data_IF_513499745733
#
_entry.id   IF_513499745733
#
_cell.length_a   1.000
_cell.length_b   1.000
_cell.length_c   1.000
_cell.angle_alpha   90.00
_cell.angle_beta   90.00
_cell.angle_gamma   90.00
#
_symmetry.space_group_name_H-M   'P 1'
#
loop_
_entity.id
_entity.type
_entity.pdbx_description
1 polymer ?
#
# COMPACT_ATOMS: atom_id res chain seq x y z
N UNK A 1 -0.12 -17.56 3.50
CA UNK A 1 -1.41 -17.75 4.11
C UNK A 1 -2.63 -17.43 2.73
N UNK A 2 -3.37 -18.23 2.86
CA UNK A 2 -4.34 -18.29 1.44
C UNK A 2 -6.01 -18.52 1.77
N UNK A 3 -6.47 -17.62 0.64
CA UNK A 3 -8.18 -17.95 0.78
C UNK A 3 -8.25 -18.85 0.58
N UNK A 4 -9.43 -19.75 1.21
CA UNK A 4 -10.28 -20.68 0.83
C UNK A 4 -11.45 -20.85 0.97
N UNK A 5 -12.26 -19.48 1.16
CA UNK A 5 -13.75 -19.61 0.29
C UNK A 5 -13.93 -17.54 0.35
N UNK A 6 -14.35 -17.22 -0.42
CA UNK A 6 -14.64 -15.96 -0.82
C UNK A 6 -16.15 -16.01 -1.59
N UNK A 7 -16.89 -15.14 -0.65
CA UNK A 7 -18.25 -14.71 -0.64
C UNK A 7 -18.33 -13.37 -1.21
N UNK A 8 -18.95 -12.72 -2.25
CA UNK A 8 -19.32 -11.66 -2.80
C UNK A 8 -20.63 -11.58 -3.00
N UNK A 9 -21.64 -10.25 -2.63
CA UNK A 9 -22.52 -9.55 -2.42
C UNK A 9 -22.31 -8.30 -3.34
N UNK A 10 -23.29 -8.00 -4.28
CA UNK A 10 -23.37 -6.52 -5.01
C UNK A 10 -22.39 -6.04 -5.22
N UNK A 11 -21.11 -6.69 -5.49
CA UNK A 11 -20.12 -5.55 -6.03
C UNK A 11 -20.12 -5.51 -7.55
N UNK A 12 -19.96 -4.19 -7.91
CA UNK A 12 -20.19 -3.95 -9.34
C UNK A 12 -21.04 -4.65 -10.32
N UNK A 13 -21.33 -5.99 -11.27
CA UNK A 13 -21.82 -6.34 -11.90
C UNK A 13 -22.23 -7.83 -11.28
N UNK A 14 -21.03 -8.29 -10.27
CA UNK A 14 -21.39 -9.16 -9.39
C UNK A 14 -22.84 -9.32 -8.34
N UNK A 15 -24.03 -9.82 -8.79
CA UNK A 15 -24.56 -9.64 -7.68
C UNK A 15 -24.65 -10.76 -6.57
N UNK A 16 -24.22 -11.90 -6.74
CA UNK A 16 -23.87 -12.88 -5.74
C UNK A 16 -22.74 -13.98 -6.32
N UNK A 17 -21.74 -14.32 -5.88
CA UNK A 17 -20.81 -15.43 -5.97
C UNK A 17 -20.22 -16.12 -5.01
N UNK A 18 -20.04 -16.96 -4.83
CA UNK A 18 -19.09 -17.69 -3.70
C UNK A 18 -17.95 -18.66 -4.79
N UNK A 19 -16.47 -18.54 -4.31
CA UNK A 19 -15.36 -19.18 -5.10
C UNK A 19 -15.10 -19.74 -3.51
N UNK A 20 -14.19 -20.62 -4.15
CA UNK A 20 -13.15 -21.81 -3.58
C UNK A 20 -11.91 -21.39 -3.89
N UNK A 21 -11.04 -20.49 -4.12
CA UNK A 21 -9.48 -20.45 -4.57
C UNK A 21 -8.65 -21.53 -4.25
N UNK A 22 -7.68 -21.58 -5.47
CA UNK A 22 -6.13 -22.54 -5.11
C UNK A 22 -5.37 -22.08 -3.95
N UNK A 23 -4.79 -22.64 -3.48
CA UNK A 23 -3.81 -21.90 -2.49
C UNK A 23 -2.87 -21.09 -2.96
N UNK A 24 -2.37 -21.76 -4.03
CA UNK A 24 -1.24 -20.64 -4.93
C UNK A 24 -2.07 -20.22 -6.25
N UNK A 25 -1.55 -20.16 -7.43
CA UNK A 25 -2.22 -19.46 -8.42
C UNK A 25 -3.59 -19.81 -8.87
N UNK A 26 -4.58 -18.70 -9.19
CA UNK A 26 -5.62 -18.47 -9.69
C UNK A 26 -5.72 -17.68 -11.28
N UNK A 27 -5.89 -18.32 -11.79
CA UNK A 27 -6.43 -17.71 -13.08
C UNK A 27 -7.83 -16.90 -13.47
N UNK A 28 -8.05 -15.96 -13.56
CA UNK A 28 -9.61 -15.67 -13.84
C UNK A 28 -9.98 -15.46 -14.83
N UNK A 29 -10.29 -16.51 -15.71
CA UNK A 29 -10.99 -16.17 -17.42
C UNK A 29 -12.11 -16.06 -17.46
N UNK A 30 -12.78 -15.34 -18.85
CA UNK A 30 -14.13 -14.74 -19.18
C UNK A 30 -13.79 -13.81 -20.04
N UNK A 31 -14.98 -13.51 -20.92
CA UNK A 31 -15.54 -12.42 -21.61
C UNK A 31 -14.83 -11.01 -21.25
N UNK A 32 -15.01 -9.92 -22.23
CA UNK A 32 -15.25 -8.49 -21.67
C UNK A 32 -16.13 -8.37 -20.87
N UNK A 33 -16.18 -7.65 -19.46
CA UNK A 33 -17.12 -7.05 -19.00
C UNK A 33 -18.06 -8.64 -18.13
N UNK A 34 -17.56 -9.89 -18.20
CA UNK A 34 -17.84 -10.99 -17.50
C UNK A 34 -17.77 -10.35 -15.73
N UNK A 35 -16.73 -9.66 -15.27
CA UNK A 35 -16.92 -9.12 -13.87
C UNK A 35 -15.53 -9.59 -13.72
N UNK A 36 -14.38 -10.11 -13.83
CA UNK A 36 -12.94 -10.19 -13.98
C UNK A 36 -12.27 -9.67 -12.82
N UNK A 37 -12.29 -8.37 -13.48
CA UNK A 37 -11.63 -6.96 -12.53
C UNK A 37 -12.71 -6.79 -11.09
N UNK A 38 -14.28 -6.89 -11.44
CA UNK A 38 -14.99 -6.74 -9.76
C UNK A 38 -14.92 -7.76 -8.89
N UNK A 39 -14.58 -8.98 -9.58
CA UNK A 39 -13.76 -10.39 -8.45
C UNK A 39 -12.73 -9.79 -7.61
N UNK A 40 -11.50 -9.29 -8.68
CA UNK A 40 -10.05 -8.72 -7.97
C UNK A 40 -10.26 -7.59 -6.80
N UNK A 41 -11.52 -6.39 -7.65
CA UNK A 41 -11.71 -5.51 -6.85
C UNK A 41 -12.77 -6.07 -5.77
N UNK A 42 -13.28 -6.79 -5.25
CA UNK A 42 -13.65 -7.52 -4.18
C UNK A 42 -12.69 -8.29 -2.98
N UNK A 43 -12.00 -8.84 -3.38
CA UNK A 43 -10.70 -8.87 -2.69
C UNK A 43 -9.70 -8.15 -1.96
N UNK A 44 -9.79 -6.80 -3.14
CA UNK A 44 -9.19 -5.57 -2.79
C UNK A 44 -10.15 -5.01 -1.79
N UNK A 45 -11.11 -4.61 -1.71
CA UNK A 45 -12.10 -4.21 -0.82
C UNK A 45 -12.11 -4.94 0.73
N UNK A 46 -12.11 -6.62 0.52
CA UNK A 46 -11.78 -7.15 1.57
C UNK A 46 -10.49 -6.68 2.52
N UNK A 47 -9.29 -6.59 1.67
CA UNK A 47 -8.10 -5.96 2.33
C UNK A 47 -7.94 -5.06 2.79
N UNK A 48 -8.29 -3.65 1.82
CA UNK A 48 -8.04 -2.42 1.86
C UNK A 48 -9.19 -1.60 2.07
N UNK A 49 -10.66 -2.00 2.50
CA UNK A 49 -11.75 -1.03 2.67
C UNK A 49 -12.08 0.06 2.06
N UNK A 50 -11.26 -0.63 0.86
CA UNK A 50 -11.10 0.53 -0.35
C UNK A 50 -11.64 0.18 -1.69
N UNK A 51 -12.05 0.56 -3.02
CA UNK A 51 -11.63 0.46 -4.17
C UNK A 51 -10.57 0.80 -4.45
N UNK A 52 -9.88 0.49 -5.80
CA UNK A 52 -8.88 0.68 -6.81
C UNK A 52 -9.29 0.96 -7.53
N UNK A 53 -10.38 1.48 -7.71
CA UNK A 53 -10.83 1.88 -9.66
C UNK A 53 -11.74 3.09 -8.85
N UNK A 54 -11.99 3.46 -7.93
CA UNK A 54 -13.40 4.45 -7.38
C UNK A 54 -13.01 5.26 -5.87
N UNK A 55 -12.84 6.58 -6.14
CA UNK A 55 -12.23 7.11 -4.87
C UNK A 55 -13.56 7.08 -3.91
N UNK A 56 -14.84 6.37 -4.48
CA UNK A 56 -16.02 6.35 -3.43
C UNK A 56 -16.83 5.26 -3.34
N UNK A 57 -17.07 4.49 -2.66
CA UNK A 57 -17.92 3.22 -2.76
C UNK A 57 -19.14 2.82 -3.21
N UNK A 58 -19.72 4.04 -3.45
CA UNK A 58 -21.21 4.37 -4.17
C UNK A 58 -21.11 3.10 -5.39
N UNK A 59 -20.43 4.35 -6.52
CA UNK A 59 -20.32 3.20 -8.09
C UNK A 59 -19.88 2.03 -7.58
N UNK A 60 -19.43 1.72 -6.78
CA UNK A 60 -18.85 0.25 -6.64
C UNK A 60 -20.16 -1.19 -5.94
N UNK A 61 -20.77 -0.61 -5.65
CA UNK A 61 -22.13 -1.25 -5.12
C UNK A 61 -22.81 -1.40 -6.26
N UNK A 62 -23.26 -2.79 -6.53
CA UNK A 62 -24.06 -3.14 -7.36
C UNK A 62 -25.93 -1.69 -7.88
N UNK A 63 -26.04 -1.77 -8.79
CA UNK A 63 -27.50 -1.05 -8.67
C UNK A 63 -28.42 -1.29 -7.92
N UNK A 64 -28.74 -2.77 -8.16
CA UNK A 64 -30.08 -2.94 -7.42
C UNK A 64 -30.08 -2.98 -5.71
N UNK A 65 -28.53 -2.69 -5.36
CA UNK A 65 -28.66 -2.95 -3.84
C UNK A 65 -28.27 -1.43 -3.16
N UNK A 66 -28.43 -2.18 -2.10
CA UNK A 66 -27.85 -0.53 -1.23
C UNK A 66 -26.50 -0.64 -0.42
N UNK A 67 -26.25 -1.78 -0.36
CA UNK A 67 -24.70 -1.62 0.05
C UNK A 67 -24.31 -3.47 -0.59
N UNK A 68 -22.63 -3.36 -0.17
CA UNK A 68 -22.18 -4.56 -0.84
C UNK A 68 -21.68 -5.07 0.50
N UNK A 69 -21.52 -6.42 0.70
CA UNK A 69 -21.09 -7.52 1.54
C UNK A 69 -19.89 -8.43 0.59
N UNK A 70 -18.63 -8.47 1.16
CA UNK A 70 -17.20 -9.28 0.80
C UNK A 70 -16.97 -10.34 2.09
N UNK A 71 -16.89 -11.42 2.17
CA UNK A 71 -16.60 -11.83 3.05
C UNK A 71 -15.09 -13.02 2.67
N UNK A 72 -14.63 -13.48 3.29
CA UNK A 72 -13.68 -14.66 3.03
C UNK A 72 -12.90 -15.84 4.37
N UNK A 73 -13.04 -16.86 4.21
CA UNK A 73 -12.25 -17.56 4.74
C UNK A 73 -10.91 -17.89 4.44
N UNK A 74 -9.85 -17.79 5.48
CA UNK A 74 -8.64 -18.02 5.08
C UNK A 74 -7.69 -18.56 6.04
N UNK A 75 -6.54 -19.06 5.69
CA UNK A 75 -5.70 -20.11 6.35
C UNK A 75 -4.60 -19.39 7.30
N UNK A 76 -4.36 -19.23 8.18
CA UNK A 76 -2.70 -18.52 8.21
C UNK A 76 -1.89 -19.72 8.15
N UNK A 77 -0.58 -19.05 8.15
CA UNK A 77 0.57 -19.71 8.14
C UNK A 77 0.92 -20.82 9.22
N UNK A 78 0.02 -20.45 10.60
CA UNK A 78 0.09 -21.41 11.69
C UNK A 78 -0.80 -22.38 11.60
N UNK A 79 -1.77 -22.71 10.21
CA UNK A 79 -2.58 -23.42 10.33
C UNK A 79 -4.30 -22.59 10.71
N UNK A 80 -3.82 -21.86 11.25
CA UNK A 80 -5.28 -21.32 12.05
C UNK A 80 -6.44 -20.71 11.21
N UNK A 81 -7.62 -20.79 11.26
CA UNK A 81 -8.88 -20.06 10.48
C UNK A 81 -9.08 -18.69 10.93
N UNK A 82 -9.21 -18.11 9.91
CA UNK A 82 -9.48 -16.70 10.06
C UNK A 82 -10.66 -16.06 9.36
N UNK A 83 -11.49 -15.58 9.81
CA UNK A 83 -12.68 -15.13 9.02
C UNK A 83 -13.10 -13.87 8.85
N UNK A 84 -12.59 -13.21 7.59
CA UNK A 84 -13.25 -11.98 6.95
C UNK A 84 -14.41 -11.65 6.78
N UNK A 85 -14.87 -10.20 7.28
CA UNK A 85 -15.97 -9.45 6.35
C UNK A 85 -15.88 -7.98 6.39
N UNK A 86 -16.64 -7.74 5.63
CA UNK A 86 -16.58 -6.07 5.43
C UNK A 86 -18.01 -6.24 4.52
N UNK A 87 -18.72 -5.14 5.13
CA UNK A 87 -19.90 -4.35 4.71
C UNK A 87 -19.90 -3.21 4.45
N UNK A 88 -19.99 -2.23 3.45
CA UNK A 88 -20.03 -1.20 2.52
C UNK A 88 -21.53 -0.85 2.42
N UNK A 89 -22.06 0.64 2.57
CA UNK A 89 -22.75 1.29 2.14
C UNK A 89 -21.94 2.90 1.73
N UNK A 90 -22.92 3.62 1.46
CA UNK A 90 -22.49 4.82 0.48
C UNK A 90 -21.83 5.47 1.96
N UNK A 91 -22.41 5.57 3.37
CA UNK A 91 -21.75 6.13 4.38
C UNK A 91 -21.35 4.97 5.49
N UNK A 92 -21.26 4.21 5.49
CA UNK A 92 -21.07 3.21 7.00
C UNK A 92 -20.34 2.02 6.25
N UNK A 93 -19.32 1.62 7.40
CA UNK A 93 -18.44 0.58 7.06
C UNK A 93 -18.77 -0.66 8.28
N UNK A 94 -18.74 -1.54 8.07
CA UNK A 94 -18.54 -2.38 9.06
C UNK A 94 -17.89 -3.58 8.66
N UNK A 95 -16.82 -4.37 9.79
CA UNK A 95 -15.56 -4.71 9.69
C UNK A 95 -15.71 -6.12 10.43
N UNK A 96 -16.01 -6.83 10.25
CA UNK A 96 -15.74 -8.57 11.21
C UNK A 96 -14.44 -9.16 10.94
N UNK A 97 -13.68 -9.16 11.90
CA UNK A 97 -12.92 -10.54 12.09
C UNK A 97 -13.35 -11.98 13.26
N UNK A 98 -13.34 -13.10 12.75
CA UNK A 98 -13.86 -14.02 13.26
C UNK A 98 -14.99 -13.91 14.18
N UNK A 99 -16.11 -13.23 13.57
CA UNK A 99 -17.35 -12.89 14.29
C UNK A 99 -17.33 -11.88 15.14
N UNK A 100 -16.08 -11.18 15.61
CA UNK A 100 -16.23 -9.90 16.06
C UNK A 100 -16.27 -8.68 15.39
N UNK A 101 -17.36 -7.80 15.49
CA UNK A 101 -17.80 -6.94 14.98
C UNK A 101 -16.84 -5.83 15.38
N UNK A 102 -16.75 -4.02 14.77
CA UNK A 102 -16.06 -3.04 14.91
C UNK A 102 -14.53 -3.01 15.34
N UNK A 103 -14.32 -4.10 14.04
CA UNK A 103 -12.67 -4.05 13.82
C UNK A 103 -12.70 -2.91 12.73
N UNK A 104 -11.12 -2.36 12.83
CA UNK A 104 -10.49 -1.16 12.01
C UNK A 104 -10.06 -1.54 10.97
N UNK A 105 -9.92 -0.75 10.23
CA UNK A 105 -9.37 -1.30 8.84
C UNK A 105 -7.73 -1.65 8.43
N UNK A 106 -6.99 -0.76 10.11
CA UNK A 106 -5.57 -1.37 10.17
C UNK A 106 -5.90 -3.27 10.33
N UNK A 107 -7.25 -3.91 10.82
CA UNK A 107 -6.94 -4.93 11.35
C UNK A 107 -6.89 -5.95 10.22
N UNK A 108 -7.97 -5.42 9.17
CA UNK A 108 -7.87 -6.19 8.06
C UNK A 108 -7.03 -5.96 6.80
N UNK A 109 -6.31 -5.00 7.19
CA UNK A 109 -4.49 -4.77 6.51
C UNK A 109 -3.77 -5.70 6.73
N UNK A 110 -3.47 -5.81 8.35
CA UNK A 110 -2.91 -7.22 8.79
C UNK A 110 -3.45 -8.81 8.65
N UNK A 111 -4.68 -8.60 8.54
CA UNK A 111 -5.11 -9.61 8.70
C UNK A 111 -5.18 -10.58 6.96
N UNK A 112 -4.86 -9.74 5.92
CA UNK A 112 -4.81 -9.61 4.54
C UNK A 112 -3.93 -8.93 4.07
N UNK A 113 -2.83 -9.02 3.98
CA UNK A 113 -1.97 -7.97 3.32
C UNK A 113 -2.09 -8.38 1.96
N UNK A 114 -1.89 -7.47 1.32
CA UNK A 114 -2.42 -7.45 -0.44
C UNK A 114 -1.61 -6.42 -1.03
N UNK A 115 -0.89 -6.86 -2.39
CA UNK A 115 -0.48 -5.78 -3.14
C UNK A 115 -1.67 -6.62 -4.64
N UNK A 116 -1.98 -5.29 -4.86
CA UNK A 116 -2.41 -4.72 -6.79
C UNK A 116 -1.45 -4.61 -7.40
N UNK A 117 -1.46 -5.16 -8.65
CA UNK A 117 -0.32 -4.51 -10.28
C UNK A 117 -1.57 -4.74 -10.94
N UNK A 118 -2.38 -3.63 -11.25
CA UNK A 118 -3.14 -3.19 -12.50
C UNK A 118 -2.45 -2.05 -13.63
N UNK A 119 -3.38 -1.66 -14.41
CA UNK A 119 -2.73 -1.54 -15.45
C UNK A 119 -1.92 -0.07 -15.81
N UNK A 120 -2.63 1.26 -14.36
CA UNK A 120 -1.97 2.10 -13.56
C UNK A 120 -0.84 1.83 -12.63
N UNK A 121 -0.21 1.12 -12.13
CA UNK A 121 0.43 0.77 -11.14
C UNK A 121 1.43 1.49 -11.43
N UNK A 122 2.35 1.79 -12.76
CA UNK A 122 3.20 2.63 -13.31
C UNK A 122 3.12 4.27 -12.81
N UNK A 123 1.29 4.27 -12.33
CA UNK A 123 2.14 5.85 -11.96
C UNK A 123 2.23 5.87 -10.26
N UNK A 124 2.77 4.89 -9.41
CA UNK A 124 3.32 5.18 -8.68
C UNK A 124 5.00 5.70 -8.29
N UNK A 125 6.09 5.19 -9.67
CA UNK A 125 7.20 6.65 -10.04
C UNK A 125 6.56 7.83 -10.54
N UNK A 126 5.63 7.26 -11.74
CA UNK A 126 5.33 8.72 -12.64
C UNK A 126 4.28 9.79 -11.75
N UNK A 127 3.55 9.77 -10.71
CA UNK A 127 2.49 10.30 -10.32
C UNK A 127 3.37 10.97 -9.26
N UNK A 128 2.34 11.77 -8.63
CA UNK A 128 3.52 13.01 -7.16
C UNK A 128 3.81 11.47 -6.06
N UNK A 129 4.26 12.31 -4.76
CA UNK A 129 4.66 11.72 -4.08
C UNK A 129 4.08 11.24 -2.67
N UNK A 130 3.08 11.34 -2.73
CA UNK A 130 1.70 11.09 -2.01
C UNK A 130 1.56 8.99 -2.34
N UNK A 131 1.73 8.54 -3.45
CA UNK A 131 1.40 6.90 -3.86
C UNK A 131 2.50 6.52 -3.47
N UNK A 132 3.71 7.17 -3.48
CA UNK A 132 4.85 6.24 -2.96
C UNK A 132 5.33 6.62 -1.54
N UNK A 133 4.88 7.70 -0.50
CA UNK A 133 4.45 7.73 0.74
C UNK A 133 3.14 5.97 0.95
N UNK A 134 2.47 5.67 0.48
CA UNK A 134 1.68 5.27 1.25
C UNK A 134 1.98 3.84 0.32
N UNK A 135 3.29 3.69 -0.26
CA UNK A 135 3.19 2.24 -0.96
C UNK A 135 4.62 1.84 0.10
N UNK A 136 5.53 2.75 0.57
CA UNK A 136 6.75 2.61 1.54
C UNK A 136 5.65 2.48 3.29
N UNK A 137 4.95 3.11 3.41
CA UNK A 137 4.58 3.17 4.93
C UNK A 137 3.58 1.85 5.35
N UNK A 138 3.16 1.56 3.59
CA UNK A 138 2.32 -0.13 3.90
C UNK A 138 3.46 -0.89 4.11
N UNK A 139 4.90 -0.71 3.61
CA UNK A 139 5.96 -1.87 3.90
C UNK A 139 6.33 -1.72 5.00
N UNK A 140 6.45 -0.50 5.60
CA UNK A 140 6.57 -0.32 7.01
C UNK A 140 5.57 -0.91 8.22
N UNK A 141 4.75 -0.81 7.88
CA UNK A 141 3.38 -0.57 8.47
C UNK A 141 3.15 -2.41 8.28
N UNK A 142 3.53 -3.30 7.40
CA UNK A 142 3.10 -4.73 7.65
C UNK A 142 4.70 -5.56 8.14
N UNK A 143 5.71 -4.82 8.47
CA UNK A 143 7.03 -5.32 9.18
C UNK A 143 7.11 -5.05 10.62
N UNK A 144 6.84 -3.88 10.59
CA UNK A 144 6.77 -3.16 12.35
C UNK A 144 5.57 -2.47 12.78
N UNK A 145 5.43 -3.49 13.71
CA UNK A 145 4.48 -3.68 14.26
C UNK A 145 4.07 -2.40 15.35
N UNK A 146 4.94 -1.59 15.92
CA UNK A 146 5.15 -0.42 16.90
C UNK A 146 5.11 0.94 15.66
N UNK A 147 5.02 0.31 14.41
CA UNK A 147 4.83 1.92 13.32
C UNK A 147 3.61 2.32 13.61
N UNK A 148 2.42 1.81 13.38
CA UNK A 148 1.04 2.37 13.04
C UNK A 148 0.69 3.15 14.13
N UNK A 149 0.67 2.51 15.84
CA UNK A 149 0.85 3.78 16.80
C UNK A 149 1.69 4.85 16.84
N UNK A 150 2.55 5.12 16.60
CA UNK A 150 3.53 6.11 15.88
C UNK A 150 3.42 7.02 15.13
N UNK A 151 2.77 6.34 13.90
CA UNK A 151 2.21 7.47 12.70
C UNK A 151 0.99 8.10 12.75
N UNK A 152 0.31 7.40 14.17
CA UNK A 152 -1.19 7.48 14.32
C UNK A 152 -0.59 9.14 15.27
N UNK A 153 0.24 8.68 16.49
CA UNK A 153 0.91 9.85 17.05
C UNK A 153 1.40 11.26 15.83
N UNK A 154 2.31 10.80 15.37
CA UNK A 154 2.47 11.48 14.40
C UNK A 154 1.72 12.12 13.22
N UNK A 155 0.59 11.53 12.75
CA UNK A 155 -0.68 12.61 12.38
C UNK A 155 -1.44 13.44 13.02
N UNK A 156 -1.40 12.83 14.26
CA UNK A 156 -1.94 13.61 15.47
C UNK A 156 -1.44 15.27 15.58
N UNK A 157 0.23 15.06 15.33
CA UNK A 157 0.61 16.00 15.96
C UNK A 157 0.73 17.31 14.76
N UNK A 158 1.18 16.57 13.43
CA UNK A 158 0.92 16.87 12.21
C UNK A 158 -0.40 18.18 12.19
N UNK A 159 -1.35 17.74 12.37
CA UNK A 159 -2.82 17.63 12.31
C UNK A 159 -3.17 19.21 13.21
N UNK A 160 -2.50 18.93 14.58
CA UNK A 160 -2.86 19.91 15.44
C UNK A 160 -1.93 21.21 15.27
N UNK A 161 -0.80 21.08 14.70
CA UNK A 161 0.31 21.78 14.37
C UNK A 161 -0.51 22.78 13.80
N UNK A 162 -1.02 21.97 12.27
CA UNK A 162 -1.69 23.03 11.26
C UNK A 162 -2.45 23.54 11.47
N UNK A 163 -3.39 23.00 12.63
CA UNK A 163 -4.46 23.83 12.98
C UNK A 163 -4.17 24.99 13.71
N UNK A 164 -3.19 25.13 14.40
CA UNK A 164 -2.15 26.10 15.57
C UNK A 164 -1.97 27.32 14.22
N UNK A 165 -1.19 26.99 13.37
CA UNK A 165 -0.94 27.59 12.17
C UNK A 165 -1.50 28.52 11.73
N UNK A 166 -2.81 28.01 10.77
CA UNK A 166 -3.98 28.45 10.21
C UNK A 166 -4.75 29.41 10.97
N UNK A 167 -5.05 29.43 12.42
CA UNK A 167 -5.11 30.36 13.13
C UNK A 167 -5.18 31.25 13.69
N UNK A 168 -3.38 30.94 13.78
CA UNK A 168 -2.56 32.14 13.94
C UNK A 168 -2.29 31.97 15.99
N UNK A 169 -2.93 31.17 16.51
CA UNK A 169 -2.53 30.60 18.35
C UNK A 169 -1.84 29.72 18.20
N UNK A 170 -0.24 30.47 18.56
CA UNK A 170 0.55 30.05 18.42
C UNK A 170 1.40 29.60 20.15
N UNK A 171 0.65 30.02 21.02
CA UNK A 171 0.35 29.87 22.64
C UNK A 171 1.13 28.49 22.84
N UNK A 172 0.41 27.43 21.68
CA UNK A 172 0.80 25.92 22.28
C UNK A 172 1.84 25.34 21.38
N UNK A 173 1.97 25.67 19.72
CA UNK A 173 2.76 25.40 19.21
C UNK A 173 3.63 24.66 19.36
N UNK A 174 4.65 25.45 20.49
CA UNK A 174 5.76 24.30 20.78
C UNK A 174 5.18 22.87 21.69
N UNK A 175 4.21 22.27 22.34
CA UNK A 175 3.95 21.52 22.37
C UNK A 175 3.79 20.12 21.27
N UNK A 176 2.94 20.81 20.51
CA UNK A 176 2.97 19.89 19.02
C UNK A 176 4.14 20.17 18.43
N UNK A 177 5.03 20.95 18.34
CA UNK A 177 6.74 21.17 18.19
C UNK A 177 6.88 19.52 18.25
N UNK A 178 6.93 19.15 19.65
CA UNK A 178 7.83 18.88 20.47
C UNK A 178 7.63 17.19 20.17
N UNK A 179 5.87 17.07 20.30
CA UNK A 179 5.30 15.68 19.74
C UNK A 179 5.72 15.58 18.35
N UNK A 180 5.65 16.03 17.13
CA UNK A 180 5.73 16.47 15.52
C UNK A 180 7.49 15.31 15.07
N UNK A 181 7.93 16.18 16.41
CA UNK A 181 9.79 16.23 16.14
C UNK A 181 9.94 14.36 16.53
N UNK A 182 9.56 14.40 17.90
CA UNK A 182 9.87 12.97 18.29
C UNK A 182 8.90 11.88 17.66
N UNK A 183 8.00 11.87 17.59
CA UNK A 183 7.63 10.39 16.71
C UNK A 183 7.26 10.80 14.94
N UNK A 184 7.89 12.05 14.24
CA UNK A 184 8.68 12.19 13.35
C UNK A 184 9.66 11.93 12.56
N UNK A 185 10.69 11.61 13.28
CA UNK A 185 12.02 11.53 13.64
C UNK A 185 12.35 9.64 13.88
N UNK A 186 10.49 9.23 14.32
CA UNK A 186 10.63 7.54 14.78
C UNK A 186 10.24 7.16 13.38
N UNK A 187 9.35 7.91 12.51
CA UNK A 187 8.34 7.44 11.53
C UNK A 187 9.58 7.21 10.59
N UNK A 188 10.45 8.36 10.12
CA UNK A 188 11.54 8.21 9.57
C UNK A 188 12.47 7.36 9.14
N UNK A 189 13.10 7.10 10.82
CA UNK A 189 13.66 5.67 11.09
C UNK A 189 13.19 4.60 11.00
N UNK A 190 11.96 4.13 11.06
CA UNK A 190 11.10 3.22 10.40
C UNK A 190 11.57 2.70 8.98
N UNK A 191 11.20 3.57 8.07
CA UNK A 191 11.20 4.13 7.14
C UNK A 191 12.45 3.56 6.15
N UNK A 192 13.72 4.43 7.41
CA UNK A 192 15.28 3.77 6.85
C UNK A 192 15.34 2.46 6.75
N UNK A 193 15.07 2.05 8.02
CA UNK A 193 15.01 0.60 8.23
C UNK A 193 14.51 -0.22 7.55
N UNK A 194 13.49 -0.29 6.91
CA UNK A 194 12.92 -0.77 6.21
C UNK A 194 13.30 -0.78 4.52
N UNK A 195 13.72 0.51 3.95
CA UNK A 195 14.39 0.60 2.66
C UNK A 195 15.62 -0.47 2.67
N UNK A 196 16.53 -0.45 4.25
CA UNK A 196 18.00 -0.74 3.71
C UNK A 196 17.50 -2.36 3.61
N UNK A 197 16.50 -2.85 4.34
CA UNK A 197 16.24 -4.34 4.48
C UNK A 197 15.81 -4.74 3.06
N UNK A 198 14.87 -3.84 2.28
CA UNK A 198 13.56 -3.90 1.11
C UNK A 198 14.84 -3.54 -0.27
N UNK A 199 16.07 -2.53 -0.48
CA UNK A 199 16.05 -2.49 -1.55
C UNK A 199 17.36 -3.73 -1.57
N UNK A 200 17.96 -4.66 -1.20
CA UNK A 200 18.78 -5.91 -1.69
C UNK A 200 17.78 -6.95 -2.23
N UNK A 201 16.59 -6.79 -2.06
CA UNK A 201 15.32 -7.99 -2.08
C UNK A 201 14.41 -7.28 -3.37
N UNK A 202 14.46 -5.95 -4.01
CA UNK A 202 13.79 -5.07 -4.78
C UNK A 202 14.82 -5.34 -6.43
N UNK A 203 16.09 -5.06 -5.60
CA UNK A 203 17.16 -5.37 -6.74
C UNK A 203 17.68 -6.66 -7.18
N UNK A 204 17.03 -7.67 -6.49
CA UNK A 204 17.18 -9.04 -7.04
C UNK A 204 16.14 -9.30 -8.35
N UNK A 205 15.17 -8.78 -7.32
CA UNK A 205 13.77 -9.44 -8.29
C UNK A 205 13.54 -8.51 -9.58
N UNK A 206 14.29 -7.19 -9.48
CA UNK A 206 14.26 -6.40 -10.31
C UNK A 206 15.22 -6.74 -11.72
N UNK A 207 16.24 -7.57 -11.30
CA UNK A 207 17.54 -8.18 -12.22
C UNK A 207 16.80 -9.86 -12.95
N UNK A 208 15.59 -10.32 -12.36
CA UNK A 208 15.06 -11.42 -13.09
C UNK A 208 14.30 -10.99 -14.62
N UNK A 209 13.88 -10.11 -14.40
CA UNK A 209 12.71 -8.88 -15.27
C UNK A 209 13.14 -8.39 -16.11
N UNK A 210 14.33 -7.33 -15.36
CA UNK A 210 15.56 -6.38 -16.59
C UNK A 210 16.50 -6.87 -16.37
N UNK A 211 17.53 -6.39 -17.19
CA UNK A 211 18.90 -6.17 -17.38
C UNK A 211 18.96 -4.45 -17.72
N UNK A 212 19.46 -3.86 -16.14
CA UNK A 212 19.32 -2.67 -15.75
C UNK A 212 20.39 -2.78 -14.36
N UNK A 213 21.79 -1.77 -15.21
CA UNK A 213 22.76 -1.78 -13.76
C UNK A 213 22.35 -0.58 -13.31
N UNK A 214 22.67 -0.59 -12.38
CA UNK A 214 22.91 0.77 -11.27
C UNK A 214 21.51 0.86 -10.49
N UNK A 215 20.51 0.10 -10.47
CA UNK A 215 19.09 0.18 -9.62
C UNK A 215 20.15 0.33 -8.49
N UNK A 216 18.88 1.38 -8.01
CA UNK A 216 19.26 2.39 -6.73
C UNK A 216 17.59 2.44 -5.58
N UNK A 217 17.62 2.69 -4.80
CA UNK A 217 16.63 3.13 -3.88
C UNK A 217 17.08 4.46 -3.08
N UNK A 218 16.78 5.55 -2.83
CA UNK A 218 17.45 6.82 -1.93
C UNK A 218 15.63 7.25 -1.36
N UNK A 219 15.83 7.26 0.16
CA UNK A 219 14.58 7.85 1.06
C UNK A 219 14.93 9.14 1.00
N UNK A 220 14.02 9.65 0.97
CA UNK A 220 14.11 11.42 1.09
C UNK A 220 13.01 11.80 2.70
N UNK A 221 13.70 12.22 3.61
CA UNK A 221 13.33 12.39 4.71
C UNK A 221 12.15 13.52 5.01
N UNK A 222 11.96 14.18 3.86
CA UNK A 222 11.24 15.35 3.64
C UNK A 222 11.91 16.87 4.53
N UNK A 223 12.72 16.98 4.83
CA UNK A 223 13.72 18.04 5.84
C UNK A 223 15.04 17.58 5.39
N UNK A 224 15.69 18.97 5.63
CA UNK A 224 17.22 18.47 5.32
C UNK A 224 17.79 18.03 6.54
N UNK A 225 18.52 16.41 6.18
CA UNK A 225 18.67 15.71 7.13
C UNK A 225 20.57 15.81 7.85
N UNK A 226 21.04 17.19 7.29
CA UNK A 226 22.11 17.53 7.77
C UNK A 226 22.28 18.51 8.82
N UNK A 227 20.83 18.82 9.55
CA UNK A 227 20.06 19.60 10.47
C UNK A 227 19.28 18.31 11.28
N UNK A 228 19.28 18.88 12.81
CA UNK A 228 18.05 18.64 13.71
C UNK A 228 16.87 18.77 13.13
N UNK A 229 15.84 17.65 13.17
CA UNK A 229 14.52 17.92 12.38
C UNK A 229 13.85 19.39 13.80
N UNK A 230 13.82 19.22 14.61
CA UNK A 230 13.49 20.56 15.54
C UNK A 230 14.11 21.68 14.79
N UNK A 231 15.09 21.94 14.80
CA UNK A 231 15.99 23.10 14.07
C UNK A 231 15.22 23.55 12.76
N UNK A 232 15.03 22.57 11.79
CA UNK A 232 14.69 23.09 10.89
C UNK A 232 12.94 23.67 11.08
N UNK A 233 12.19 23.03 11.52
CA UNK A 233 11.09 23.36 12.05
C UNK A 233 10.93 24.45 12.42
N UNK A 234 11.89 24.95 13.47
CA UNK A 234 11.73 26.73 13.96
C UNK A 234 12.51 27.10 12.84
N UNK A 235 13.68 27.28 11.89
CA UNK A 235 13.64 27.76 10.70
C UNK A 235 12.72 28.07 10.22
N UNK A 236 12.03 26.82 9.47
CA UNK A 236 10.82 27.36 8.76
C UNK A 236 9.31 28.07 9.18
N UNK A 237 9.15 27.95 10.84
CA UNK A 237 8.03 28.57 11.17
C UNK A 237 7.53 30.03 10.77
N UNK A 238 8.24 30.57 10.08
CA UNK A 238 8.14 31.92 9.62
C UNK A 238 6.82 30.96 7.98
N UNK A 239 7.65 30.95 7.23
CA UNK A 239 7.37 30.10 5.73
C UNK A 239 5.56 29.37 6.40
N UNK A 240 5.67 28.05 7.37
CA UNK A 240 4.72 27.64 7.90
C UNK A 240 3.59 28.31 8.78
N UNK A 241 3.56 29.54 9.17
CA UNK A 241 2.38 30.58 9.33
C UNK A 241 2.17 31.36 8.36
N UNK A 242 3.08 31.76 7.45
CA UNK A 242 2.44 32.48 6.11
C UNK A 242 1.40 31.34 5.42
N UNK A 243 2.04 30.30 5.35
CA UNK A 243 0.86 29.09 4.08
C UNK A 243 0.18 28.26 4.99
N UNK A 244 0.29 28.48 6.72
CA UNK A 244 -1.02 28.10 7.08
C UNK A 244 -0.58 26.35 7.53
N UNK A 245 0.35 25.85 6.98
CA UNK A 245 0.78 24.13 7.18
C UNK A 245 2.45 24.25 7.31
N UNK A 246 2.57 22.86 8.33
CA UNK A 246 3.87 22.38 7.78
C UNK A 246 4.78 22.23 7.21
N UNK A 247 5.95 23.04 6.72
CA UNK A 247 6.57 22.46 5.26
C UNK A 247 7.46 21.28 5.20
N UNK A 248 8.42 21.00 6.44
CA UNK A 248 9.15 19.84 6.78
C UNK A 248 8.86 18.42 7.34
N UNK A 249 9.32 17.64 7.57
CA UNK A 249 8.96 16.29 8.06
C UNK A 249 8.76 15.19 6.99
N UNK A 250 8.85 14.30 7.87
CA UNK A 250 7.84 12.73 7.03
C UNK A 250 7.00 12.70 6.09
N UNK A 251 5.43 13.74 6.49
CA UNK A 251 4.43 14.13 5.44
C UNK A 251 5.51 14.64 4.30
N UNK A 252 6.01 15.04 3.98
CA UNK A 252 6.84 15.78 2.83
C UNK A 252 7.75 14.59 2.13
N UNK A 253 8.23 13.53 2.70
CA UNK A 253 8.91 12.67 2.68
C UNK A 253 9.02 11.75 1.46
N UNK A 254 10.10 11.02 0.70
CA UNK A 254 9.39 10.33 -0.44
C UNK A 254 10.25 9.31 -0.24
N UNK A 255 10.14 8.21 -1.78
CA UNK A 255 11.51 7.55 -1.93
C UNK A 255 12.21 7.82 -3.47
N UNK A 256 13.20 7.39 -4.50
CA UNK A 256 13.45 8.24 -5.51
C UNK A 256 14.07 6.48 -5.55
N UNK A 257 13.57 6.41 -7.35
CA UNK A 257 14.21 5.23 -7.67
C UNK A 257 14.97 5.60 -8.84
N UNK A 258 15.97 5.18 -8.48
CA UNK A 258 17.67 5.30 -9.56
C UNK A 258 17.90 4.43 -10.57
N UNK A 259 18.39 5.05 -11.92
CA UNK A 259 19.47 4.01 -12.34
C UNK A 259 20.36 4.83 -13.13
N UNK A 260 21.48 4.50 -12.72
CA UNK A 260 22.58 4.84 -12.98
C UNK A 260 22.94 6.33 -11.97
N UNK A 261 22.06 6.63 -11.25
CA UNK A 261 22.13 7.68 -10.30
C UNK A 261 21.36 8.98 -10.97
N UNK A 262 20.19 8.80 -11.54
CA UNK A 262 19.20 9.32 -12.15
C UNK A 262 17.97 8.79 -12.34
N UNK A 263 16.77 9.52 -11.81
CA UNK A 263 15.73 9.03 -11.66
C UNK A 263 14.59 8.23 -13.03
N UNK A 264 15.01 7.21 -12.25
CA UNK A 264 14.14 6.04 -13.32
C UNK A 264 13.03 6.52 -14.40
N UNK A 265 11.94 7.11 -13.33
CA UNK A 265 10.86 7.36 -14.55
C UNK A 265 11.24 8.30 -15.68
N UNK A 266 12.32 9.17 -15.70
CA UNK A 266 12.59 10.43 -16.64
C UNK A 266 13.65 9.46 -17.66
N UNK A 267 14.23 8.02 -17.52
CA UNK A 267 14.83 7.56 -18.04
C UNK A 267 15.06 6.00 -19.15
N UNK A 268 13.77 5.82 -17.88
CA UNK A 268 13.68 4.10 -18.41
C UNK A 268 12.66 4.37 -19.41
N UNK A 269 12.67 3.23 -20.38
CA UNK A 269 11.42 3.21 -21.16
C UNK A 269 9.84 2.81 -20.32
N UNK A 270 8.36 2.86 -20.29
CA UNK A 270 7.24 2.30 -19.99
C UNK A 270 6.81 1.35 -19.91
N UNK A 271 7.41 0.42 -20.63
CA UNK A 271 7.87 -0.96 -20.43
C UNK A 271 8.76 -0.97 -19.07
N UNK A 272 9.90 -1.03 -18.97
CA UNK A 272 10.70 -1.11 -17.96
C UNK A 272 10.11 -0.13 -16.61
N UNK A 273 9.70 0.89 -16.96
CA UNK A 273 8.92 1.40 -15.39
C UNK A 273 7.92 0.55 -15.37
N UNK A 274 7.26 -0.02 -15.94
CA UNK A 274 5.82 -1.07 -15.17
C UNK A 274 6.32 -2.12 -14.64
N UNK A 275 7.55 -2.67 -15.18
CA UNK A 275 8.63 -4.43 -14.65
C UNK A 275 8.99 -3.47 -13.56
N UNK A 276 9.93 -2.52 -13.67
CA UNK A 276 10.38 -1.99 -12.32
C UNK A 276 9.28 -2.13 -11.14
N UNK A 277 7.91 -0.85 -11.19
CA UNK A 277 6.89 -0.74 -10.41
C UNK A 277 6.09 -2.42 -9.61
N UNK A 278 5.94 -3.10 -10.40
CA UNK A 278 6.40 -5.11 -10.59
C UNK A 278 7.00 -5.36 -9.39
N UNK A 279 8.01 -5.16 -9.96
CA UNK A 279 9.37 -6.05 -9.30
C UNK A 279 9.20 -5.54 -7.77
N UNK A 280 8.77 -3.87 -7.56
CA UNK A 280 8.52 -3.10 -6.06
C UNK A 280 7.55 -3.67 -5.52
N UNK A 281 6.41 -4.21 -6.38
CA UNK A 281 5.64 -4.58 -5.49
C UNK A 281 5.44 -6.50 -5.09
N UNK A 282 5.99 -6.92 -6.15
CA UNK A 282 6.58 -8.27 -5.78
C UNK A 282 7.10 -8.19 -4.49
N UNK A 283 8.49 -7.28 -4.46
CA UNK A 283 9.68 -7.72 -3.18
C UNK A 283 9.02 -7.00 -2.20
N UNK A 284 7.63 -6.35 -1.96
CA UNK A 284 6.79 -5.87 -0.65
C UNK A 284 6.54 -7.11 -0.04
N UNK A 285 6.08 -8.15 -1.36
CA UNK A 285 5.14 -9.59 -0.47
C UNK A 285 6.75 -10.35 -0.27
N UNK A 286 7.84 -10.63 -0.86
CA UNK A 286 8.52 -11.54 -0.35
C UNK A 286 9.23 -10.99 1.04
N UNK A 287 9.43 -9.51 1.06
CA UNK A 287 10.10 -9.19 2.20
C UNK A 287 9.19 -8.86 3.49
N UNK A 288 8.44 -9.05 3.51
CA UNK A 288 7.35 -9.70 4.56
C UNK A 288 7.10 -11.36 4.49
N UNK A 289 7.08 -11.95 3.30
CA UNK A 289 7.36 -13.75 3.90
C UNK A 289 8.84 -13.95 4.61
N UNK A 290 9.89 -13.68 4.52
CA UNK A 290 10.90 -13.48 4.84
C UNK A 290 11.17 -13.11 6.62
N UNK A 291 10.57 -12.13 6.39
CA UNK A 291 10.67 -11.38 7.91
C UNK A 291 9.61 -12.19 8.86
N UNK A 292 8.30 -12.57 8.37
CA UNK A 292 7.28 -12.98 8.87
C UNK A 292 6.83 -13.95 9.06
N UNK A 293 7.48 -15.10 7.86
CA UNK A 293 6.89 -16.40 7.64
C UNK A 293 5.03 -15.87 6.84
N UNK A 294 4.75 -14.73 7.06
CA UNK A 294 3.09 -14.88 6.30
C UNK A 294 3.68 -14.25 4.84
N UNK A 295 2.76 -14.81 4.04
CA UNK A 295 2.73 -14.96 2.70
C UNK A 295 1.35 -13.72 2.15
N UNK A 296 1.66 -12.58 1.19
CA UNK A 296 0.59 -11.65 1.17
C UNK A 296 0.08 -12.27 -0.13
N UNK A 297 -0.91 -11.87 0.03
CA UNK A 297 -1.76 -11.73 -1.33
C UNK A 297 -1.58 -10.97 -2.53
N UNK A 298 -1.14 -11.33 -3.94
CA UNK A 298 -1.10 -10.49 -4.86
C UNK A 298 -2.23 -10.64 -5.87
N UNK A 299 -2.74 -9.82 -6.20
CA UNK A 299 -3.62 -9.55 -6.51
C UNK A 299 -3.36 -8.74 -8.69
N UNK A 300 -3.60 -9.68 -9.02
CA UNK A 300 -2.71 -9.00 -11.14
C UNK A 300 -4.12 -8.76 -11.81
N UNK A 301 -4.28 -7.67 -12.25
CA UNK A 301 -5.85 -7.44 -12.92
C UNK A 301 -4.72 -7.07 -14.56
N UNK A 302 -5.49 -7.22 -15.18
CA UNK A 302 -5.19 -7.25 -17.19
C UNK A 302 -4.00 -7.61 -17.01
N UNK A 303 -3.82 -9.50 -16.61
CA UNK A 303 -2.51 -9.93 -16.70
C UNK A 303 -1.56 -9.86 -17.92
N UNK A 304 -2.75 -10.37 -18.94
CA UNK A 304 -2.49 -10.31 -20.59
C UNK A 304 -2.26 -9.26 -21.33
N UNK A 305 -2.79 -8.21 -20.72
CA UNK A 305 -2.32 -6.68 -21.96
C UNK A 305 -0.79 -5.78 -21.28
N UNK A 306 -0.64 -6.22 -19.93
CA UNK A 306 0.15 -5.60 -19.27
C UNK A 306 1.82 -5.46 -19.89
N UNK A 307 1.99 -7.31 -20.14
CA UNK A 307 3.18 -7.59 -20.22
C UNK A 307 3.57 -8.50 -21.69
N UNK A 308 4.86 -8.51 -22.51
CA UNK A 308 4.53 -9.21 -23.34
C UNK A 308 5.02 -10.85 -22.68
N UNK A 309 5.02 -11.85 -23.96
CA UNK A 309 5.00 -13.13 -23.48
C UNK A 309 6.24 -13.64 -22.68
N UNK A 310 7.26 -13.27 -23.16
CA UNK A 310 8.60 -13.25 -22.09
C UNK A 310 8.11 -12.86 -20.45
N UNK A 311 8.25 -11.50 -20.61
CA UNK A 311 7.68 -11.38 -19.00
C UNK A 311 6.81 -12.18 -18.28
N UNK A 312 5.65 -12.26 -19.10
CA UNK A 312 4.44 -12.89 -18.68
C UNK A 312 4.66 -14.51 -17.86
N UNK A 313 5.82 -15.52 -18.74
CA UNK A 313 6.24 -16.07 -18.63
C UNK A 313 7.64 -15.87 -17.42
N UNK A 314 7.75 -14.96 -17.20
CA UNK A 314 8.97 -14.86 -16.57
C UNK A 314 8.00 -14.41 -14.92
N UNK A 315 7.04 -14.18 -14.43
CA UNK A 315 6.26 -13.70 -13.52
C UNK A 315 5.60 -14.60 -13.28
N UNK A 316 4.89 -15.79 -14.01
CA UNK A 316 4.63 -17.46 -13.94
C UNK A 316 5.31 -17.96 -12.66
N UNK A 317 6.51 -18.22 -13.45
CA UNK A 317 7.45 -19.05 -12.78
C UNK A 317 8.23 -18.00 -11.87
N UNK A 318 8.31 -17.15 -11.37
CA UNK A 318 8.46 -16.64 -9.88
C UNK A 318 7.56 -16.50 -9.05
N UNK A 319 6.06 -16.70 -9.62
CA UNK A 319 5.34 -16.97 -8.63
C UNK A 319 4.89 -18.10 -8.30
N UNK A 320 5.08 -19.15 -8.60
CA UNK A 320 4.89 -20.49 -8.77
C UNK A 320 6.14 -20.61 -7.28
N UNK A 321 7.22 -20.31 -7.56
CA UNK A 321 8.56 -20.23 -6.29
C UNK A 321 7.72 -19.49 -5.31
N UNK A 322 7.27 -18.49 -5.69
CA UNK A 322 6.51 -18.06 -4.43
C UNK A 322 5.77 -18.41 -3.49
N UNK A 323 4.64 -19.32 -4.27
CA UNK A 323 3.81 -20.08 -4.08
C UNK A 323 4.22 -21.54 -3.05
N UNK A 324 4.89 -21.85 -3.32
CA UNK A 324 5.98 -23.42 -2.79
C UNK A 324 6.63 -22.53 -1.32
#
# INVERSE_FOLDING_TARGET
MSLLKLDIHAVRNIQKASITPSPAINFIVGENASGKSALIEAIFILGRAKSFRSSTIKPVINFSQNHLVVSAQTVQANGSHLYLGIQMDGKNLEIHINQQANQKRSDLAYALPLQLIHPKSYELLDAGSQGRREFLDWGVFNNEQNFLPVWRKFKKALSQRNALLKTRRLEQINVWDKELVYYGTIVDCYRQQYLEKFKPVFIEIAGRFLSLDGIDLKLVSGWDTAKEFSQVLTEDQDKDLRYGFTHSGPHRGDFHLLVNNRLAKDFVSRGQLKLLVMSLKLAQVQLLANEQGQTGCILIDDFAAELDVINRAKLLHYLSEMAC
#
